data_IF_472867951827
#
_entry.id   IF_472867951827
#
_cell.length_a   1.000
_cell.length_b   1.000
_cell.length_c   1.000
_cell.angle_alpha   90.00
_cell.angle_beta   90.00
_cell.angle_gamma   90.00
#
_symmetry.space_group_name_H-M   'P 1'
#
loop_
_entity.id
_entity.type
_entity.pdbx_description
1 polymer ?
#
# COMPACT_ATOMS: atom_id res chain seq x y z
N UNK A 1 -25.73 31.26 -21.28
CA UNK A 1 -24.40 31.61 -20.50
C UNK A 1 -24.04 30.15 -20.63
N UNK A 2 -22.80 30.33 -21.15
CA UNK A 2 -21.86 28.91 -20.89
C UNK A 2 -20.70 28.51 -20.20
N UNK A 3 -21.34 28.03 -19.07
CA UNK A 3 -20.61 27.31 -18.15
C UNK A 3 -18.99 26.86 -18.57
N UNK A 4 -18.24 27.87 -18.77
CA UNK A 4 -16.45 27.04 -19.29
C UNK A 4 -16.27 26.21 -17.66
N UNK A 5 -16.46 24.95 -18.18
CA UNK A 5 -15.63 24.08 -16.90
C UNK A 5 -14.22 24.23 -17.35
N UNK A 6 -13.45 24.67 -16.39
CA UNK A 6 -12.27 24.75 -16.52
C UNK A 6 -11.77 23.28 -16.47
N UNK A 7 -11.03 22.76 -17.35
CA UNK A 7 -10.59 21.38 -16.79
C UNK A 7 -9.25 21.56 -16.45
N UNK A 8 -9.30 20.39 -14.66
CA UNK A 8 -8.36 20.85 -14.09
C UNK A 8 -7.44 20.29 -14.97
N UNK A 9 -5.88 20.55 -14.61
CA UNK A 9 -4.82 20.86 -15.15
C UNK A 9 -4.85 19.01 -15.36
N UNK A 10 -4.56 18.25 -16.25
CA UNK A 10 -3.83 16.61 -15.62
C UNK A 10 -2.66 16.58 -14.83
N UNK A 11 -2.81 16.46 -13.53
CA UNK A 11 -1.74 16.41 -12.31
C UNK A 11 -0.62 15.43 -13.39
N UNK A 12 0.48 15.44 -13.77
CA UNK A 12 0.89 14.29 -14.73
C UNK A 12 0.98 13.32 -13.64
N UNK A 13 0.88 12.18 -13.98
CA UNK A 13 0.12 10.77 -13.38
C UNK A 13 2.06 10.57 -13.09
N UNK A 14 2.62 10.87 -12.27
CA UNK A 14 4.12 10.77 -11.86
C UNK A 14 4.54 10.15 -10.51
N UNK A 15 3.52 10.05 -10.04
CA UNK A 15 3.33 9.42 -8.75
C UNK A 15 2.17 8.97 -7.89
N UNK A 16 2.30 7.57 -7.73
CA UNK A 16 1.82 6.51 -7.05
C UNK A 16 1.52 6.01 -5.50
N UNK A 17 0.40 6.61 -5.29
CA UNK A 17 0.15 6.37 -3.87
C UNK A 17 -0.68 5.16 -3.48
N UNK A 18 0.39 4.41 -2.78
CA UNK A 18 -0.44 3.04 -1.82
C UNK A 18 -0.90 3.79 -0.34
N UNK A 19 -1.82 4.09 -0.08
CA UNK A 19 -2.44 4.32 1.47
C UNK A 19 -2.09 2.76 1.76
N UNK A 20 -1.80 2.29 2.66
CA UNK A 20 -1.76 1.13 2.66
C UNK A 20 -2.23 -0.15 2.07
N UNK A 21 -0.98 -0.62 0.76
CA UNK A 21 -1.76 -1.55 -0.18
C UNK A 21 -1.68 -2.91 0.42
N UNK A 22 -2.77 -3.40 -0.06
CA UNK A 22 -3.14 -5.00 0.48
C UNK A 22 -2.32 -6.01 -0.43
N UNK A 23 -1.06 -6.19 0.09
CA UNK A 23 -0.56 -7.53 -0.35
C UNK A 23 -0.13 -8.72 0.82
N UNK A 24 0.13 -9.60 0.16
CA UNK A 24 -0.10 -10.88 1.05
C UNK A 24 0.92 -11.40 0.37
N UNK A 25 1.46 -12.86 0.85
CA UNK A 25 2.07 -14.20 0.41
C UNK A 25 1.71 -15.13 1.39
N UNK A 26 1.77 -16.59 1.10
CA UNK A 26 1.45 -18.12 1.83
C UNK A 26 2.13 -17.74 2.72
N UNK A 27 3.46 -17.41 3.69
CA UNK A 27 3.49 -17.65 4.68
C UNK A 27 2.90 -16.44 5.62
N UNK A 28 2.88 -16.53 6.93
CA UNK A 28 2.50 -15.68 7.80
C UNK A 28 3.51 -14.61 8.69
N UNK A 29 3.64 -13.19 8.46
CA UNK A 29 4.44 -12.05 8.80
C UNK A 29 4.31 -12.27 10.19
N UNK A 30 5.00 -11.48 10.87
CA UNK A 30 5.25 -11.63 12.64
C UNK A 30 3.91 -10.51 12.70
N UNK A 31 3.87 -9.34 11.92
CA UNK A 31 2.53 -8.57 12.16
C UNK A 31 1.33 -9.30 12.03
N UNK A 32 1.03 -9.86 11.08
CA UNK A 32 -0.29 -11.09 11.14
C UNK A 32 -0.33 -11.44 12.25
N UNK A 33 0.45 -12.11 13.25
CA UNK A 33 0.66 -13.03 14.24
C UNK A 33 0.31 -12.31 15.82
N UNK A 34 1.45 -11.18 15.55
CA UNK A 34 1.10 -10.54 17.09
C UNK A 34 -0.21 -9.43 16.83
N UNK A 35 -0.76 -9.15 15.36
CA UNK A 35 -1.79 -7.86 15.68
C UNK A 35 -2.72 -8.79 15.58
N UNK A 36 -3.14 -10.11 15.68
CA UNK A 36 -4.11 -10.72 15.84
C UNK A 36 -5.29 -10.01 16.75
N UNK A 37 -6.71 -9.99 16.07
CA UNK A 37 -7.84 -8.99 17.02
C UNK A 37 -7.33 -7.46 16.52
N UNK A 38 -6.78 -6.84 15.53
CA UNK A 38 -6.85 -5.75 15.38
C UNK A 38 -7.93 -5.32 14.44
N UNK A 39 -8.09 -4.09 14.45
CA UNK A 39 -9.54 -3.82 14.03
C UNK A 39 -9.47 -3.60 12.39
N UNK A 40 -10.30 -4.24 11.68
CA UNK A 40 -10.46 -3.78 10.55
C UNK A 40 -10.01 -4.98 9.74
N UNK A 41 -8.51 -5.44 9.92
CA UNK A 41 -7.99 -6.37 8.91
C UNK A 41 -7.68 -7.17 10.21
N UNK A 42 -8.13 -9.04 9.64
CA UNK A 42 -7.99 -10.08 9.79
C UNK A 42 -6.85 -10.63 9.54
N UNK A 43 -6.31 -12.03 9.47
CA UNK A 43 -6.09 -13.01 8.58
C UNK A 43 -7.09 -14.05 8.11
N UNK A 44 -8.19 -14.63 8.72
CA UNK A 44 -9.20 -15.06 7.71
C UNK A 44 -9.84 -14.33 6.65
N UNK A 45 -10.31 -13.17 7.38
CA UNK A 45 -10.52 -12.07 6.13
C UNK A 45 -9.71 -11.74 5.29
N UNK A 46 -8.34 -10.85 5.51
CA UNK A 46 -7.33 -11.46 4.20
C UNK A 46 -7.23 -12.83 3.15
N UNK A 47 -7.16 -13.96 3.65
CA UNK A 47 -7.50 -14.98 3.34
C UNK A 47 -8.32 -15.16 2.08
N UNK A 48 -10.38 -14.93 2.52
CA UNK A 48 -11.20 -14.87 2.78
C UNK A 48 -11.23 -14.02 0.96
N UNK A 49 -10.60 -12.87 1.24
CA UNK A 49 -10.48 -11.37 0.72
C UNK A 49 -9.58 -12.44 -0.84
N UNK A 50 -7.85 -12.72 -0.38
CA UNK A 50 -7.35 -13.46 -1.70
C UNK A 50 -7.77 -14.67 -2.17
N UNK A 51 -8.70 -15.46 -1.46
CA UNK A 51 -10.03 -16.42 -2.21
C UNK A 51 -10.53 -16.34 -3.19
N UNK A 52 -11.24 -15.08 -3.11
CA UNK A 52 -12.17 -14.51 -3.56
C UNK A 52 -11.97 -13.32 -5.17
N UNK A 53 -10.42 -13.26 -4.62
CA UNK A 53 -10.10 -12.33 -5.64
C UNK A 53 -9.37 -12.99 -6.99
N UNK A 54 -8.22 -13.83 -6.28
CA UNK A 54 -7.31 -14.39 -7.15
C UNK A 54 -8.30 -15.51 -8.55
N UNK A 55 -7.68 -16.15 -9.30
CA UNK A 55 -7.56 -17.33 -10.56
C UNK A 55 -8.10 -18.79 -9.21
N UNK A 56 -9.16 -19.55 -9.90
CA UNK A 56 -9.03 -20.46 -9.35
C UNK A 56 -8.23 -21.36 -9.29
N UNK A 57 -7.66 -22.07 -7.95
CA UNK A 57 -6.16 -22.93 -7.92
C UNK A 57 -5.38 -22.05 -7.75
N UNK A 58 -4.93 -20.93 -7.75
CA UNK A 58 -3.91 -19.82 -7.51
C UNK A 58 -3.86 -20.05 -5.86
N UNK A 59 -2.71 -19.54 -5.41
CA UNK A 59 -2.60 -19.17 -3.93
C UNK A 59 -1.87 -17.80 -3.77
N UNK A 60 -1.78 -17.11 -2.49
CA UNK A 60 -1.09 -15.77 -2.01
C UNK A 60 0.36 -15.50 -2.38
N UNK A 61 0.81 -16.28 -3.06
CA UNK A 61 2.32 -16.06 -3.50
C UNK A 61 2.12 -15.84 -5.13
N UNK A 62 0.96 -15.88 -5.87
CA UNK A 62 0.33 -15.19 -7.47
C UNK A 62 1.02 -13.91 -7.11
N UNK A 63 1.43 -13.78 -8.12
CA UNK A 63 2.56 -12.51 -8.52
C UNK A 63 1.32 -11.07 -7.91
N UNK A 64 0.09 -10.83 -8.13
CA UNK A 64 -0.83 -9.56 -7.85
C UNK A 64 -1.17 -9.44 -6.51
N UNK A 65 -0.90 -10.47 -5.40
CA UNK A 65 -0.77 -10.41 -3.87
C UNK A 65 0.47 -10.52 -3.45
N UNK A 66 1.54 -11.41 -4.00
CA UNK A 66 2.55 -11.51 -3.53
C UNK A 66 3.91 -10.68 -4.59
N UNK A 67 4.17 -9.44 -4.74
CA UNK A 67 4.79 -8.33 -5.73
C UNK A 67 5.85 -8.57 -5.68
N UNK A 68 6.59 -9.01 -5.09
CA UNK A 68 8.32 -9.30 -4.58
C UNK A 68 8.30 -10.71 -4.39
N UNK A 69 7.37 -11.85 -4.07
CA UNK A 69 7.51 -13.01 -4.10
C UNK A 69 7.75 -13.73 -4.90
N UNK A 70 8.32 -15.04 -4.79
CA UNK A 70 8.80 -16.08 -5.49
C UNK A 70 8.58 -15.99 -7.05
N UNK A 71 7.27 -15.61 -7.16
CA UNK A 71 6.83 -15.96 -8.78
C UNK A 71 6.65 -14.33 -9.16
N UNK A 72 7.12 -13.49 -8.54
CA UNK A 72 7.21 -12.21 -8.94
C UNK A 72 8.22 -11.87 -10.32
N UNK A 73 7.87 -10.55 -10.49
CA UNK A 73 8.80 -10.50 -11.97
C UNK A 73 9.54 -9.29 -12.08
N UNK A 74 10.62 -9.73 -12.80
CA UNK A 74 11.71 -8.51 -12.66
C UNK A 74 11.25 -7.35 -13.14
N UNK A 75 11.50 -6.30 -12.29
CA UNK A 75 10.70 -4.89 -12.84
C UNK A 75 11.65 -3.54 -12.93
N UNK A 76 12.90 -3.86 -12.81
CA UNK A 76 14.54 -3.07 -12.98
C UNK A 76 14.25 -2.56 -14.12
N UNK A 77 14.31 -2.95 -15.44
CA UNK A 77 14.33 -2.31 -16.55
C UNK A 77 12.89 -1.12 -16.44
N UNK A 78 12.29 -1.46 -16.15
CA UNK A 78 10.85 -0.36 -16.51
C UNK A 78 11.09 0.70 -15.46
N UNK A 79 10.33 1.66 -16.83
CA UNK A 79 10.23 2.73 -15.92
C UNK A 79 9.06 3.32 -14.51
N UNK A 80 9.28 3.31 -13.81
CA UNK A 80 8.23 3.42 -12.66
C UNK A 80 8.12 4.46 -12.14
N UNK A 81 7.14 5.43 -11.45
CA UNK A 81 7.00 6.74 -11.34
C UNK A 81 7.22 6.98 -9.61
N UNK A 82 7.60 7.28 -9.04
CA UNK A 82 8.21 7.84 -7.72
C UNK A 82 6.91 6.98 -6.76
N UNK A 83 7.44 6.49 -5.53
CA UNK A 83 6.05 5.85 -5.30
C UNK A 83 6.40 6.69 -3.60
N UNK A 84 5.38 6.61 -2.70
CA UNK A 84 5.16 6.89 -1.17
C UNK A 84 4.21 5.72 -0.88
N UNK A 85 5.18 4.63 0.25
CA UNK A 85 4.22 3.95 0.70
C UNK A 85 4.05 4.26 2.40
N UNK A 86 2.61 4.45 2.61
CA UNK A 86 2.70 4.59 4.16
C UNK A 86 2.07 3.38 4.50
N UNK A 87 2.49 3.29 5.99
CA UNK A 87 2.39 2.02 6.82
C UNK A 87 1.79 2.79 8.42
N UNK A 88 1.27 1.72 9.06
CA UNK A 88 0.71 1.90 10.29
C UNK A 88 1.29 0.83 11.07
N UNK A 89 1.41 1.20 12.33
CA UNK A 89 2.59 0.64 13.43
C UNK A 89 1.73 -0.67 13.40
N UNK A 90 0.12 -0.51 14.06
CA UNK A 90 -0.83 -1.27 14.04
C UNK A 90 -1.72 -1.69 12.82
N UNK A 91 -1.03 -2.13 11.47
CA UNK A 91 -1.69 -2.55 10.67
C UNK A 91 -1.16 -3.88 10.51
N UNK A 92 -1.87 -5.16 10.74
CA UNK A 92 -1.32 -6.87 10.30
C UNK A 92 -0.76 -6.79 9.06
N UNK A 93 -0.83 -5.84 8.14
CA UNK A 93 -0.33 -6.24 7.01
C UNK A 93 0.83 -5.40 6.86
N UNK A 94 1.27 -4.39 7.80
CA UNK A 94 2.56 -3.81 7.38
C UNK A 94 3.61 -4.22 7.02
N UNK A 95 4.14 -5.27 7.67
CA UNK A 95 5.34 -6.42 7.00
C UNK A 95 5.33 -6.61 5.71
N UNK A 96 4.43 -7.13 4.73
CA UNK A 96 3.89 -7.10 3.73
C UNK A 96 4.34 -5.44 2.93
N UNK A 97 3.59 -5.01 3.49
CA UNK A 97 3.72 -3.39 2.68
C UNK A 97 5.73 -2.84 2.70
N UNK A 98 6.02 -2.82 4.21
CA UNK A 98 7.72 -2.92 4.00
C UNK A 98 8.38 -3.44 2.89
N UNK A 99 7.90 -5.01 3.07
CA UNK A 99 8.62 -5.56 1.91
C UNK A 99 8.34 -4.91 0.58
N UNK A 100 7.35 -4.42 0.05
CA UNK A 100 7.22 -3.74 -1.04
C UNK A 100 7.81 -3.11 -0.86
N UNK A 101 8.31 -2.03 -0.25
CA UNK A 101 9.01 -0.77 -0.03
C UNK A 101 10.54 -1.12 -0.70
N UNK A 102 10.62 -2.43 0.21
CA UNK A 102 12.45 -3.13 0.11
C UNK A 102 12.42 -3.57 -1.32
N UNK A 103 11.35 -4.02 -2.27
CA UNK A 103 11.57 -4.84 -3.20
C UNK A 103 11.57 -3.71 -4.51
N UNK A 104 10.69 -2.52 -4.29
CA UNK A 104 11.27 -1.21 -5.18
C UNK A 104 12.11 -0.76 -4.97
N UNK A 105 13.14 -0.32 -3.76
CA UNK A 105 14.43 -0.01 -3.64
C UNK A 105 15.64 -1.28 -4.06
N UNK A 106 15.27 -1.83 -4.13
CA UNK A 106 16.10 -3.41 -4.92
C UNK A 106 16.21 -3.45 -6.25
N UNK A 107 14.55 -3.22 -6.77
CA UNK A 107 14.73 -2.58 -8.51
C UNK A 107 15.08 -1.11 -8.94
N UNK A 108 15.76 -0.27 -8.22
CA UNK A 108 16.42 0.61 -8.34
C UNK A 108 15.29 1.75 -8.45
N UNK A 109 14.08 2.09 -7.68
CA UNK A 109 13.25 2.49 -8.17
C UNK A 109 13.31 3.71 -7.25
N UNK A 110 12.67 4.80 -7.61
CA UNK A 110 12.32 5.71 -6.55
C UNK A 110 10.61 5.33 -5.64
N UNK A 111 11.27 5.37 -4.39
CA UNK A 111 10.05 4.93 -3.21
C UNK A 111 10.68 5.80 -1.67
N UNK A 112 9.61 5.76 -1.33
CA UNK A 112 9.51 6.26 -0.47
C UNK A 112 8.58 5.50 1.10
N UNK A 113 9.48 5.41 2.61
CA UNK A 113 8.34 4.89 3.55
C UNK A 113 8.16 5.92 4.30
N UNK A 114 6.63 5.93 4.69
CA UNK A 114 6.35 6.87 5.75
C UNK A 114 6.05 5.95 7.00
N UNK A 115 6.05 6.00 8.27
CA UNK A 115 5.49 5.31 9.04
C UNK A 115 4.88 5.95 9.86
N UNK A 116 3.61 5.60 10.53
CA UNK A 116 3.06 6.06 11.51
C UNK A 116 2.90 4.97 12.78
N UNK A 117 2.95 5.00 13.90
CA UNK A 117 3.45 4.12 14.81
C UNK A 117 1.92 3.79 15.64
N UNK A 118 1.65 4.65 15.61
CA UNK A 118 0.18 4.65 16.39
C UNK A 118 -1.00 4.33 15.54
N UNK A 119 -0.82 4.34 14.23
CA UNK A 119 -1.87 3.82 13.08
C UNK A 119 -2.43 2.90 12.69
N UNK A 120 -3.90 2.44 13.11
CA UNK A 120 -4.38 1.38 12.26
C UNK A 120 -4.43 1.60 10.36
N UNK A 121 -4.61 0.52 9.97
CA UNK A 121 -4.51 0.27 8.14
C UNK A 121 -5.80 1.60 7.67
N UNK A 122 -6.31 1.84 8.30
CA UNK A 122 -7.66 2.65 7.78
C UNK A 122 -7.66 4.36 8.43
N UNK A 123 -6.48 4.45 8.94
CA UNK A 123 -6.45 5.71 10.13
C UNK A 123 -7.02 7.11 9.35
N UNK A 124 -7.09 7.00 8.28
CA UNK A 124 -6.88 8.74 7.71
C UNK A 124 -8.39 8.85 6.62
N UNK A 125 -9.00 8.20 7.10
CA UNK A 125 -10.75 7.75 6.88
C UNK A 125 -11.13 8.58 8.21
N UNK A 126 -10.45 9.08 9.05
CA UNK A 126 -10.97 9.41 10.59
C UNK A 126 -10.62 10.87 10.94
N UNK A 127 -11.20 11.61 10.21
CA UNK A 127 -10.54 13.66 10.43
C UNK A 127 -10.08 13.27 12.47
N UNK A 128 -10.47 12.96 12.85
CA UNK A 128 -10.92 13.24 14.56
C UNK A 128 -9.48 12.46 14.99
N UNK A 129 -8.66 11.73 14.13
CA UNK A 129 -7.57 11.23 14.15
C UNK A 129 -6.56 12.20 14.03
N UNK A 130 -5.17 12.47 14.83
CA UNK A 130 -4.80 13.42 14.45
C UNK A 130 -3.59 13.36 12.91
N UNK A 131 -3.34 11.85 13.03
CA UNK A 131 -2.22 11.42 11.66
C UNK A 131 -3.16 11.86 10.61
N UNK A 132 -4.48 11.41 10.78
CA UNK A 132 -4.99 11.97 9.22
C UNK A 132 -5.14 12.63 8.98
N UNK A 133 -4.15 13.95 9.24
CA UNK A 133 -4.34 14.87 9.10
C UNK A 133 -2.32 15.57 8.29
N UNK A 134 -1.48 14.76 9.38
CA UNK A 134 -0.35 14.42 8.60
C UNK A 134 -0.35 13.57 7.45
N UNK A 135 -1.06 12.81 7.19
CA UNK A 135 -1.08 12.29 6.20
C UNK A 135 -1.13 13.06 5.21
N UNK A 136 -2.88 13.45 5.14
CA UNK A 136 -2.85 14.52 4.02
C UNK A 136 -1.80 15.28 3.04
N UNK A 137 -1.16 16.00 4.52
CA UNK A 137 -0.25 16.80 4.32
C UNK A 137 1.04 16.43 3.95
N UNK A 138 1.63 15.41 4.16
CA UNK A 138 2.73 14.46 3.87
C UNK A 138 2.48 13.90 2.36
N UNK A 139 1.54 13.57 1.96
CA UNK A 139 0.93 13.15 0.97
C UNK A 139 0.97 14.38 -0.71
N UNK A 140 0.37 15.69 -0.19
CA UNK A 140 0.39 16.63 -0.88
C UNK A 140 1.68 17.22 -0.97
N UNK A 141 2.65 17.22 0.05
CA UNK A 141 4.35 17.15 -0.43
C UNK A 141 4.43 16.99 -0.99
N UNK A 142 4.21 15.04 -0.97
CA UNK A 142 4.76 14.20 -1.97
C UNK A 142 4.05 14.60 -3.43
N UNK A 143 2.91 15.02 -3.24
CA UNK A 143 2.98 15.20 -4.61
C UNK A 143 3.44 16.74 -5.55
N UNK A 144 3.55 17.72 -4.90
CA UNK A 144 4.31 18.80 -5.26
C UNK A 144 5.82 18.60 -5.72
N UNK A 145 6.73 17.51 -5.54
CA UNK A 145 7.93 17.46 -5.51
C UNK A 145 8.04 17.12 -7.15
#
# INVERSE_FOLDING_TARGET
>A
MSRNSKVSPELPLKIRMFSFPFFGGQERTESEINLAGAPFVSVERTDWLWKAFLPEGSDRDHPVANVFGPNSKDITGLKFPATVVFVGGFDPLKDWQKRYYEGLKKCGKEAYLVEYPNAIHTFYAYPEVPESALFIKELKDFMEK
#
